data_IF_915035423815
#
_entry.id   IF_915035423815
#
_cell.length_a   1.000
_cell.length_b   1.000
_cell.length_c   1.000
_cell.angle_alpha   90.00
_cell.angle_beta   90.00
_cell.angle_gamma   90.00
#
_symmetry.space_group_name_H-M   'P 1'
#
loop_
_entity.id
_entity.type
_entity.pdbx_description
1 polymer ?
#
# COMPACT_ATOMS: atom_id res chain seq x y z
N UNK A 1 -63.13 22.18 -37.08
CA UNK A 1 -61.81 22.83 -36.98
C UNK A 1 -61.22 23.33 -35.97
N UNK A 2 -60.44 22.67 -35.05
CA UNK A 2 -59.20 21.94 -35.68
C UNK A 2 -58.62 20.85 -34.43
N UNK A 3 -58.15 19.77 -35.07
CA UNK A 3 -57.40 18.61 -34.33
C UNK A 3 -55.94 19.35 -33.71
N UNK A 4 -56.11 19.21 -32.43
CA UNK A 4 -54.60 19.29 -32.00
C UNK A 4 -53.94 17.29 -31.26
N UNK A 5 -53.22 16.48 -31.86
CA UNK A 5 -52.86 15.21 -31.46
C UNK A 5 -52.54 15.80 -30.13
N UNK A 6 -52.74 15.26 -29.18
CA UNK A 6 -51.69 15.10 -28.24
C UNK A 6 -50.84 13.51 -28.23
N UNK A 7 -49.44 13.92 -28.45
CA UNK A 7 -48.28 13.04 -28.33
C UNK A 7 -48.05 13.03 -27.12
N UNK A 8 -48.48 11.53 -26.26
CA UNK A 8 -48.10 11.12 -25.04
C UNK A 8 -46.72 10.69 -25.11
N UNK A 9 -45.22 11.10 -25.07
CA UNK A 9 -44.42 10.19 -25.07
C UNK A 9 -44.21 9.45 -23.77
N UNK A 10 -44.02 8.57 -23.92
CA UNK A 10 -44.02 7.11 -22.94
C UNK A 10 -42.20 7.67 -22.65
N UNK A 11 -41.93 8.11 -21.71
CA UNK A 11 -40.92 8.19 -20.81
C UNK A 11 -40.75 7.13 -20.05
N UNK A 12 -39.63 5.88 -21.33
CA UNK A 12 -39.42 4.91 -20.45
C UNK A 12 -37.98 5.91 -19.14
N UNK A 13 -38.13 5.39 -17.72
CA UNK A 13 -37.15 5.92 -16.45
C UNK A 13 -36.25 4.41 -16.68
N UNK A 14 -35.01 4.68 -17.43
CA UNK A 14 -34.01 3.90 -17.13
C UNK A 14 -33.39 4.08 -15.75
N UNK A 15 -33.77 3.15 -14.90
CA UNK A 15 -33.00 3.30 -13.71
C UNK A 15 -32.09 2.46 -13.94
N UNK A 16 -31.21 3.16 -14.14
CA UNK A 16 -29.56 2.29 -14.60
C UNK A 16 -29.60 1.91 -13.26
N UNK A 17 -29.31 0.80 -12.48
CA UNK A 17 -28.32 -0.07 -11.88
C UNK A 17 -27.19 0.57 -12.00
N UNK A 18 -26.23 1.85 -11.29
CA UNK A 18 -24.66 2.24 -11.13
C UNK A 18 -24.87 0.89 -9.84
N UNK A 19 -24.11 -0.14 -10.71
CA UNK A 19 -23.38 -1.10 -9.59
C UNK A 19 -22.17 -0.24 -9.30
N UNK A 20 -22.31 0.13 -7.71
CA UNK A 20 -21.45 0.63 -6.84
C UNK A 20 -20.49 -0.06 -7.03
N UNK A 21 -19.38 -0.14 -8.17
CA UNK A 21 -18.42 -0.95 -7.84
C UNK A 21 -17.50 0.31 -6.77
N UNK A 22 -17.10 -0.96 -5.89
CA UNK A 22 -16.64 -0.63 -4.14
C UNK A 22 -15.06 -0.02 -5.00
N UNK A 23 -15.48 1.53 -4.98
CA UNK A 23 -14.14 2.09 -5.60
C UNK A 23 -13.18 2.10 -4.48
N UNK A 24 -12.40 1.28 -4.48
CA UNK A 24 -10.88 1.32 -3.76
C UNK A 24 -10.43 2.79 -2.88
N UNK A 25 -9.67 3.07 -2.16
CA UNK A 25 -9.57 4.29 -1.36
C UNK A 25 -8.82 4.97 -2.43
N UNK A 26 -7.69 4.29 -2.85
CA UNK A 26 -6.73 5.41 -3.62
C UNK A 26 -7.25 5.67 -4.87
N UNK A 27 -6.78 6.89 -5.09
CA UNK A 27 -7.29 7.68 -6.18
C UNK A 27 -6.04 8.16 -6.95
N UNK A 28 -6.09 7.47 -8.07
CA UNK A 28 -4.51 8.29 -8.66
C UNK A 28 -5.12 9.99 -9.17
N UNK A 29 -5.55 10.45 -9.39
CA UNK A 29 -6.75 11.69 -9.23
C UNK A 29 -6.42 12.79 -8.06
N UNK A 30 -5.89 12.46 -7.29
CA UNK A 30 -5.84 13.57 -5.99
C UNK A 30 -4.71 13.49 -5.81
N UNK A 31 -4.18 14.44 -4.82
CA UNK A 31 -2.88 14.35 -4.36
C UNK A 31 -2.83 14.37 -2.37
N UNK A 32 -3.79 14.11 -2.10
CA UNK A 32 -4.62 14.04 -0.77
C UNK A 32 -4.54 12.46 -0.17
N UNK A 33 -4.32 11.28 -1.11
CA UNK A 33 -4.12 9.82 -0.22
C UNK A 33 -3.72 9.52 0.68
N UNK A 34 -4.38 8.88 1.88
CA UNK A 34 -3.48 8.95 3.42
C UNK A 34 -3.30 7.10 3.20
N UNK A 35 -2.07 6.75 3.48
CA UNK A 35 -1.69 5.12 3.62
C UNK A 35 -1.32 5.24 5.07
N UNK A 36 -1.37 4.24 5.98
CA UNK A 36 -1.03 4.31 7.05
C UNK A 36 -0.92 3.10 7.14
N UNK A 37 0.47 2.43 7.43
CA UNK A 37 0.55 0.90 8.23
C UNK A 37 0.27 0.31 9.20
N UNK A 38 -0.21 -1.08 9.09
CA UNK A 38 -1.18 -1.54 9.75
C UNK A 38 -0.28 -3.25 10.32
N UNK A 39 -0.13 -3.29 11.92
CA UNK A 39 0.31 -4.72 11.75
C UNK A 39 1.67 -5.42 12.83
N UNK A 40 2.46 -3.87 12.65
CA UNK A 40 3.24 -4.25 13.99
C UNK A 40 3.41 -3.97 15.16
N UNK A 41 2.35 -2.71 15.44
CA UNK A 41 2.08 -2.23 17.06
C UNK A 41 3.38 -1.59 17.65
N UNK A 42 3.86 -0.68 16.64
CA UNK A 42 5.18 -0.07 16.43
C UNK A 42 5.64 1.22 17.81
N UNK A 43 4.01 1.03 18.28
CA UNK A 43 3.64 2.11 19.97
C UNK A 43 4.80 1.32 21.01
N UNK A 44 4.73 0.35 20.65
CA UNK A 44 4.99 -1.35 21.45
C UNK A 44 4.26 -1.01 23.24
N UNK A 45 3.01 -0.08 23.20
CA UNK A 45 2.00 -0.65 24.23
C UNK A 45 1.18 -1.81 24.42
N UNK A 46 0.86 -2.41 25.34
CA UNK A 46 -0.32 -3.52 25.45
C UNK A 46 -1.69 -2.82 25.23
N UNK A 47 -2.00 -3.33 23.96
CA UNK A 47 -3.93 -2.91 23.30
C UNK A 47 -3.13 -1.33 22.48
N UNK A 48 -1.96 -1.07 22.16
CA UNK A 48 -2.11 0.06 21.57
C UNK A 48 -2.21 -0.53 19.93
N UNK A 49 -1.91 -1.53 19.43
CA UNK A 49 -2.67 -2.05 18.15
C UNK A 49 -3.81 -2.50 18.01
N UNK A 50 -4.71 -2.14 17.99
CA UNK A 50 -6.21 -2.46 17.65
C UNK A 50 -6.63 -3.61 16.63
N UNK A 51 -7.51 -3.89 16.71
CA UNK A 51 -8.60 -5.18 15.47
C UNK A 51 -8.54 -3.97 14.07
N UNK A 52 -7.77 -4.80 12.85
CA UNK A 52 -7.75 -4.03 11.25
C UNK A 52 -8.80 -2.70 11.19
N UNK A 53 -10.08 -3.46 11.99
CA UNK A 53 -11.48 -3.27 10.85
C UNK A 53 -12.25 -1.57 12.18
N UNK A 54 -10.80 -1.69 13.20
CA UNK A 54 -11.73 -0.72 14.08
C UNK A 54 -10.90 0.89 13.45
N UNK A 55 -10.30 0.63 12.78
CA UNK A 55 -9.27 1.75 12.06
C UNK A 55 -10.31 2.05 10.72
N UNK A 56 -10.52 1.10 9.99
CA UNK A 56 -11.67 1.41 8.96
C UNK A 56 -12.85 2.02 8.74
N UNK A 57 -13.55 2.59 9.80
CA UNK A 57 -14.37 3.31 10.26
C UNK A 57 -13.73 4.64 9.61
N UNK A 58 -12.54 5.70 9.88
CA UNK A 58 -11.76 6.61 9.56
C UNK A 58 -11.82 6.79 8.33
N UNK A 59 -12.73 7.80 7.26
CA UNK A 59 -12.65 8.44 6.43
C UNK A 59 -11.42 9.03 6.07
N UNK A 60 -11.03 9.65 6.73
CA UNK A 60 -9.13 9.67 6.07
C UNK A 60 -8.20 9.10 5.56
N UNK A 61 -8.42 7.63 5.75
CA UNK A 61 -7.66 6.68 5.40
C UNK A 61 -7.75 6.06 3.98
N UNK A 62 -7.15 5.86 3.72
CA UNK A 62 -7.59 5.56 2.38
C UNK A 62 -7.21 3.97 1.66
N UNK A 63 -5.91 3.76 2.25
CA UNK A 63 -5.15 2.65 1.99
C UNK A 63 -4.31 1.93 3.19
N UNK A 64 -4.09 1.20 3.40
CA UNK A 64 -4.06 0.09 4.92
C UNK A 64 -2.96 -1.00 4.16
N UNK A 65 -1.62 -1.02 4.07
CA UNK A 65 -0.50 -1.82 4.16
C UNK A 65 -1.42 -2.72 5.22
N UNK A 66 -0.69 -4.57 5.18
CA UNK A 66 -0.48 -5.31 6.24
C UNK A 66 1.02 -5.62 6.30
N UNK A 67 1.20 -4.78 7.35
CA UNK A 67 3.28 -4.84 7.57
C UNK A 67 3.03 -6.38 9.14
N UNK A 68 3.32 -7.67 8.33
CA UNK A 68 4.34 -7.28 7.25
C UNK A 68 3.68 -9.32 6.41
N UNK A 69 4.22 -9.76 5.17
CA UNK A 69 4.67 -10.91 4.85
C UNK A 69 6.56 -10.61 5.15
N UNK A 70 7.15 -11.86 6.09
CA UNK A 70 8.11 -11.62 6.70
C UNK A 70 8.92 -12.26 5.83
N UNK A 71 8.73 -13.65 5.24
CA UNK A 71 9.52 -14.44 4.24
C UNK A 71 8.36 -14.72 3.17
N UNK A 72 9.17 -14.88 2.01
CA UNK A 72 8.12 -15.31 0.75
C UNK A 72 8.44 -16.48 0.42
N UNK A 73 9.78 -16.90 0.62
CA UNK A 73 10.57 -18.43 0.29
C UNK A 73 10.29 -19.85 1.49
N UNK A 74 9.58 -19.10 2.62
CA UNK A 74 9.07 -19.77 3.68
C UNK A 74 7.86 -18.88 3.75
N UNK A 75 6.78 -19.16 3.20
CA UNK A 75 5.55 -18.01 3.35
C UNK A 75 5.32 -17.69 5.03
N UNK A 76 5.69 -16.42 5.84
CA UNK A 76 5.64 -16.19 7.14
C UNK A 76 5.29 -15.29 7.36
N UNK A 77 4.07 -14.59 8.45
CA UNK A 77 3.37 -13.67 8.46
C UNK A 77 3.56 -13.28 9.77
N UNK A 78 3.81 -11.41 10.16
CA UNK A 78 3.92 -10.96 11.21
C UNK A 78 3.07 -10.39 11.39
N UNK A 79 1.98 -10.48 12.09
CA UNK A 79 1.34 -9.35 12.79
C UNK A 79 1.39 -8.57 13.96
N UNK A 80 2.46 -8.86 14.85
CA UNK A 80 2.16 -8.35 16.01
C UNK A 80 1.32 -9.09 16.84
N UNK A 81 0.45 -8.55 18.11
CA UNK A 81 -0.36 -8.81 18.97
C UNK A 81 -1.56 -9.44 17.88
N UNK A 82 -2.37 -8.45 16.88
CA UNK A 82 -2.80 -9.21 16.00
C UNK A 82 -2.59 -10.48 15.57
N UNK A 83 -0.90 -10.96 15.15
CA UNK A 83 -1.05 -12.30 15.36
C UNK A 83 -1.42 -13.37 16.24
N UNK A 84 -1.59 -12.98 17.53
CA UNK A 84 -2.43 -13.75 18.58
C UNK A 84 -3.34 -14.39 18.52
N UNK A 85 -4.29 -13.81 17.66
CA UNK A 85 -5.73 -14.65 17.30
C UNK A 85 -5.34 -15.61 16.53
N UNK A 86 -4.59 -15.56 15.60
CA UNK A 86 -4.51 -16.67 14.38
C UNK A 86 -4.13 -18.12 14.92
N UNK A 87 -4.43 -19.05 14.20
CA UNK A 87 -4.14 -20.78 14.40
C UNK A 87 -3.48 -21.06 13.23
N UNK A 88 -2.61 -22.00 14.24
CA UNK A 88 -1.67 -22.53 13.56
C UNK A 88 -2.11 -23.70 12.58
N UNK A 89 -2.04 -23.61 11.30
CA UNK A 89 -2.84 -25.39 10.46
C UNK A 89 -2.18 -26.28 11.03
N UNK A 90 -2.71 -27.30 11.22
CA UNK A 90 -2.09 -28.75 11.55
C UNK A 90 -1.43 -29.02 10.24
N UNK A 91 0.20 -29.09 10.98
CA UNK A 91 1.23 -30.21 9.77
C UNK A 91 1.30 -29.01 9.50
N UNK A 92 1.40 -27.85 9.31
CA UNK A 92 2.04 -26.70 8.71
C UNK A 92 2.85 -25.79 9.20
N UNK A 93 3.94 -24.81 8.86
CA UNK A 93 4.13 -23.66 9.47
C UNK A 93 3.37 -22.62 9.23
N UNK A 94 2.39 -22.74 7.90
CA UNK A 94 1.52 -21.57 8.08
C UNK A 94 0.54 -21.37 9.03
N UNK A 95 0.10 -20.15 9.39
CA UNK A 95 -1.86 -19.93 10.12
C UNK A 95 -2.38 -19.71 9.56
N UNK A 96 -3.54 -19.67 10.21
CA UNK A 96 -4.96 -18.65 9.47
C UNK A 96 -5.69 -17.97 10.46
N UNK A 97 -5.70 -16.53 9.53
CA UNK A 97 -6.04 -15.27 10.79
C UNK A 97 -7.72 -15.35 10.30
N UNK A 98 -8.53 -15.97 11.42
CA UNK A 98 -9.88 -15.48 10.78
C UNK A 98 -10.51 -13.95 10.89
N UNK A 99 -9.49 -13.76 12.16
CA UNK A 99 -10.24 -12.15 12.41
C UNK A 99 -9.41 -11.51 11.74
N UNK A 100 -8.60 -11.63 10.48
CA UNK A 100 -7.94 -10.50 9.70
C UNK A 100 -8.50 -10.31 8.44
N UNK A 101 -9.05 -12.02 8.25
CA UNK A 101 -10.03 -12.03 6.86
C UNK A 101 -11.35 -11.40 7.57
N UNK A 102 -11.87 -11.16 8.23
CA UNK A 102 -12.84 -11.05 8.49
C UNK A 102 -12.74 -9.06 8.53
N UNK A 103 -11.26 -8.93 8.97
CA UNK A 103 -10.95 -7.52 9.09
C UNK A 103 -11.00 -6.40 7.92
N UNK A 104 -10.61 -7.53 6.70
CA UNK A 104 -10.01 -7.08 5.59
C UNK A 104 -10.93 -6.97 4.45
N UNK A 105 -12.01 -7.88 4.70
CA UNK A 105 -13.52 -7.65 3.73
C UNK A 105 -14.48 -6.57 4.20
N UNK A 106 -14.34 -6.41 5.53
CA UNK A 106 -15.09 -5.44 6.07
C UNK A 106 -14.21 -3.48 5.58
N UNK A 107 -13.04 -3.75 5.86
CA UNK A 107 -12.46 -2.41 5.24
C UNK A 107 -12.22 -2.53 3.95
N UNK A 108 -12.19 -3.18 2.98
CA UNK A 108 -12.55 -3.29 1.29
C UNK A 108 -14.70 -2.82 1.48
N UNK A 109 -15.54 -3.64 2.49
CA UNK A 109 -16.67 -2.64 2.11
C UNK A 109 -16.79 -1.34 2.32
N UNK A 110 -15.82 -0.71 3.48
CA UNK A 110 -15.90 0.40 4.18
C UNK A 110 -14.92 1.35 2.82
N UNK A 111 -14.51 0.94 1.89
CA UNK A 111 -14.06 1.56 0.80
C UNK A 111 -12.74 1.85 0.66
N UNK A 112 -11.99 0.91 1.57
CA UNK A 112 -10.58 0.93 1.74
C UNK A 112 -9.32 0.07 0.85
N UNK A 113 -8.56 0.44 0.45
CA UNK A 113 -7.71 -0.35 0.02
C UNK A 113 -6.59 -1.70 0.70
N UNK A 114 -6.65 -2.50 0.60
CA UNK A 114 -5.98 -3.25 1.95
C UNK A 114 -5.06 -3.98 1.06
N UNK A 115 -3.85 -4.17 1.14
CA UNK A 115 -2.56 -4.31 0.55
C UNK A 115 -1.92 -5.01 1.58
N UNK A 116 -0.89 -6.18 1.21
CA UNK A 116 -0.27 -7.01 1.74
C UNK A 116 1.54 -6.70 1.58
N UNK A 117 2.06 -6.18 2.80
CA UNK A 117 3.50 -5.35 2.58
C UNK A 117 4.54 -6.76 2.72
N UNK A 118 5.61 -7.06 1.72
CA UNK A 118 6.02 -7.83 1.79
C UNK A 118 7.62 -7.34 2.27
N UNK A 119 8.23 -7.60 3.36
CA UNK A 119 9.33 -7.12 3.53
C UNK A 119 9.68 -6.26 5.08
N UNK A 120 9.66 -5.23 5.37
CA UNK A 120 10.41 -4.60 6.70
C UNK A 120 11.04 -4.95 7.15
N UNK A 121 12.03 -4.44 8.59
CA UNK A 121 13.21 -4.66 8.84
C UNK A 121 13.35 -5.75 9.36
N UNK A 122 12.78 -6.47 9.76
CA UNK A 122 12.99 -8.06 9.95
C UNK A 122 12.94 -9.64 8.79
N UNK A 123 12.78 -8.70 8.11
CA UNK A 123 12.94 -9.42 6.73
C UNK A 123 14.27 -10.16 6.30
N UNK A 124 14.29 -11.58 6.27
CA UNK A 124 15.36 -11.98 6.13
C UNK A 124 15.86 -12.75 4.57
N UNK A 125 15.06 -12.82 3.70
CA UNK A 125 15.24 -13.39 2.67
C UNK A 125 16.08 -12.77 2.13
N UNK A 126 16.83 -13.43 1.06
CA UNK A 126 18.22 -12.74 -0.32
C UNK A 126 17.59 -12.39 -1.13
N UNK A 127 16.47 -13.14 -1.62
CA UNK A 127 16.18 -12.73 -2.93
C UNK A 127 15.95 -14.43 -3.80
N UNK A 128 15.71 -15.10 -4.65
CA UNK A 128 15.92 -16.08 -5.19
C UNK A 128 16.67 -16.84 -5.22
N UNK A 129 17.12 -17.94 -5.79
CA UNK A 129 18.31 -18.55 -6.78
C UNK A 129 18.14 -18.80 -8.18
N UNK A 130 17.05 -18.05 -8.90
CA UNK A 130 16.97 -17.65 -10.28
C UNK A 130 15.50 -16.91 -10.43
N UNK A 131 16.02 -16.77 -11.89
CA UNK A 131 14.21 -15.50 -12.22
C UNK A 131 13.16 -16.83 -12.47
N UNK A 132 13.41 -18.15 -12.40
CA UNK A 132 12.06 -19.20 -12.46
C UNK A 132 12.12 -19.16 -11.37
N UNK A 133 13.15 -19.28 -10.33
CA UNK A 133 12.54 -19.63 -8.96
C UNK A 133 11.33 -18.52 -8.26
N UNK A 134 11.83 -17.22 -8.77
CA UNK A 134 11.24 -16.30 -8.64
C UNK A 134 9.48 -15.68 -8.81
N UNK A 135 9.48 -16.43 -10.19
CA UNK A 135 8.11 -16.45 -11.06
C UNK A 135 7.56 -18.11 -9.70
N UNK A 136 8.21 -18.70 -9.82
CA UNK A 136 7.28 -19.88 -9.30
C UNK A 136 6.86 -19.34 -7.47
N UNK A 137 7.60 -18.54 -7.09
CA UNK A 137 7.01 -17.83 -5.82
C UNK A 137 5.85 -17.02 -5.98
N UNK A 138 5.88 -16.52 -7.03
CA UNK A 138 5.06 -15.29 -6.83
C UNK A 138 3.51 -15.88 -7.44
N UNK A 139 3.60 -17.32 -7.63
CA UNK A 139 2.26 -18.15 -8.45
C UNK A 139 1.92 -18.25 -7.04
N UNK A 140 2.63 -19.07 -5.60
CA UNK A 140 2.92 -19.11 -4.59
C UNK A 140 1.84 -18.28 -3.79
N UNK A 141 2.39 -17.13 -3.70
CA UNK A 141 1.65 -15.96 -3.46
C UNK A 141 0.64 -15.59 -3.90
N UNK A 142 0.50 -15.32 -4.71
CA UNK A 142 -0.91 -15.49 -5.76
C UNK A 142 -2.09 -16.29 -5.61
N UNK A 143 -2.04 -17.40 -5.25
CA UNK A 143 -2.29 -18.25 -4.97
C UNK A 143 -3.25 -18.44 -3.04
N UNK A 144 -2.25 -17.73 -2.11
CA UNK A 144 -2.35 -17.63 -1.33
C UNK A 144 -3.20 -16.48 -0.52
N UNK A 145 -2.92 -15.34 -0.88
CA UNK A 145 -3.29 -13.72 -1.30
C UNK A 145 -3.80 -13.26 -2.15
N UNK A 146 -4.00 -13.35 -3.28
CA UNK A 146 -4.92 -13.32 -4.23
C UNK A 146 -5.99 -14.16 -4.35
N UNK A 147 -6.85 -13.71 -5.66
CA UNK A 147 -8.35 -14.62 -6.01
C UNK A 147 -8.20 -16.03 -5.51
N UNK A 148 -9.18 -16.87 -5.37
CA UNK A 148 -9.27 -18.19 -5.21
C UNK A 148 -9.30 -18.77 -6.48
N UNK A 149 -8.31 -19.44 -6.59
CA UNK A 149 -7.84 -20.52 -7.51
C UNK A 149 -8.08 -21.89 -7.39
N UNK A 150 -9.30 -22.73 -8.11
CA UNK A 150 -9.68 -24.17 -8.18
C UNK A 150 -9.00 -24.86 -8.33
N UNK A 151 -8.88 -25.60 -7.42
CA UNK A 151 -8.55 -27.12 -7.23
C UNK A 151 -6.95 -26.55 -6.53
N UNK A 152 -6.45 -25.07 -6.19
CA UNK A 152 -5.37 -25.01 -5.52
C UNK A 152 -5.09 -25.79 -4.54
N UNK A 153 -4.12 -26.19 -3.49
CA UNK A 153 -3.38 -26.85 -2.60
C UNK A 153 -2.85 -25.63 -1.61
N UNK A 154 -2.59 -24.66 -2.05
CA UNK A 154 -1.86 -23.62 -1.41
C UNK A 154 -3.20 -23.19 -0.28
N UNK A 155 -2.39 -23.02 1.02
CA UNK A 155 -2.85 -22.53 2.23
C UNK A 155 -3.28 -20.86 2.01
N UNK A 156 -3.95 -20.52 2.79
CA UNK A 156 -4.64 -19.42 2.24
C UNK A 156 -4.78 -18.64 3.91
N UNK A 157 -3.85 -17.75 4.29
CA UNK A 157 -3.75 -17.44 5.46
C UNK A 157 -5.15 -16.17 6.32
N UNK A 158 -5.61 -15.38 5.43
CA UNK A 158 -6.37 -15.11 5.29
C UNK A 158 -7.85 -15.35 4.79
N UNK A 159 -8.18 -16.87 4.44
CA UNK A 159 -9.06 -17.18 4.13
C UNK A 159 -9.83 -17.06 2.85
N UNK A 160 -11.23 -16.59 2.77
CA UNK A 160 -11.23 -16.33 1.28
C UNK A 160 -11.27 -14.53 1.20
N UNK A 161 -11.25 -14.17 1.87
CA UNK A 161 -9.81 -12.42 1.43
C UNK A 161 -9.27 -12.47 0.56
N UNK A 162 -9.23 -11.43 -0.02
CA UNK A 162 -8.40 -11.51 -1.04
C UNK A 162 -8.00 -10.20 -1.01
N UNK A 163 -6.64 -9.52 -1.03
CA UNK A 163 -5.83 -8.15 -1.12
C UNK A 163 -6.12 -7.42 -1.87
N UNK A 164 -6.33 -6.11 -2.14
CA UNK A 164 -6.26 -5.66 -3.41
C UNK A 164 -4.91 -4.98 -3.89
N UNK A 165 -3.71 -5.80 -3.50
CA UNK A 165 -2.66 -5.58 -4.23
C UNK A 165 -1.97 -5.77 -3.15
N UNK A 166 -0.05 -5.53 -3.26
CA UNK A 166 1.36 -5.76 -2.78
C UNK A 166 2.13 -4.71 -2.62
N UNK A 167 2.33 -4.17 -1.44
CA UNK A 167 3.35 -3.36 -1.16
C UNK A 167 5.43 -4.36 -1.45
N UNK A 168 5.84 -3.49 -1.69
CA UNK A 168 7.82 -4.13 -1.62
C UNK A 168 8.06 -2.77 -1.10
N UNK A 169 8.03 -3.34 0.62
CA UNK A 169 9.03 -2.69 1.56
C UNK A 169 10.16 -3.43 1.71
N UNK A 170 11.17 -3.40 0.62
CA UNK A 170 12.52 -3.99 1.00
C UNK A 170 13.19 -3.33 1.38
N UNK A 171 13.82 -3.27 2.48
CA UNK A 171 14.87 -2.64 3.15
C UNK A 171 16.26 -3.01 2.65
N UNK A 172 16.19 -4.08 2.52
CA UNK A 172 17.97 -4.72 1.96
C UNK A 172 17.82 -5.09 0.34
N UNK A 173 18.75 -5.45 -0.26
CA UNK A 173 19.36 -5.66 -1.44
C UNK A 173 18.78 -7.31 -1.33
N UNK A 174 17.83 -7.76 -2.53
CA UNK A 174 17.78 -8.73 -3.06
C UNK A 174 17.45 -9.26 -4.29
N UNK A 175 18.06 -10.73 -4.49
CA UNK A 175 18.33 -11.15 -6.20
C UNK A 175 17.32 -11.63 -6.39
N UNK A 176 17.15 -11.38 -8.06
CA UNK A 176 15.94 -11.59 -8.52
C UNK A 176 14.43 -10.96 -7.95
N UNK A 177 14.34 -10.07 -7.67
CA UNK A 177 13.05 -9.34 -7.29
C UNK A 177 12.35 -8.54 -8.27
N UNK A 178 13.14 -8.02 -9.42
CA UNK A 178 12.27 -7.50 -11.12
C UNK A 178 11.40 -8.95 -11.45
N UNK A 179 12.51 -10.42 -11.91
CA UNK A 179 11.46 -10.71 -12.79
C UNK A 179 10.35 -11.34 -11.69
N UNK A 180 10.24 -11.60 -10.23
CA UNK A 180 9.72 -11.65 -9.22
C UNK A 180 8.65 -10.57 -9.21
N UNK A 181 8.42 -9.12 -8.91
CA UNK A 181 7.72 -8.27 -9.17
C UNK A 181 7.10 -7.59 -10.86
N UNK A 182 7.32 -8.25 -11.48
CA UNK A 182 7.15 -8.62 -12.96
C UNK A 182 6.05 -9.36 -13.36
N UNK A 183 6.49 -10.71 -12.80
CA UNK A 183 5.36 -11.90 -12.91
C UNK A 183 4.11 -11.68 -11.94
N UNK A 184 4.44 -10.38 -10.53
CA UNK A 184 3.15 -10.21 -9.63
C UNK A 184 2.04 -9.00 -10.69
N UNK A 185 3.38 -8.35 -10.98
CA UNK A 185 2.17 -7.54 -11.81
C UNK A 185 1.06 -7.99 -12.85
N UNK A 186 1.94 -9.09 -13.88
CA UNK A 186 1.27 -9.56 -14.63
C UNK A 186 0.02 -10.68 -14.23
N UNK A 187 0.35 -11.02 -13.35
CA UNK A 187 -0.57 -12.06 -12.41
C UNK A 187 -2.03 -11.20 -12.01
N UNK A 188 -1.66 -9.94 -11.78
CA UNK A 188 -2.57 -8.66 -11.05
C UNK A 188 -3.14 -8.45 -12.57
N UNK A 189 -2.63 -8.16 -13.15
CA UNK A 189 -3.40 -7.13 -14.70
C UNK A 189 -4.25 -8.25 -15.44
N UNK A 190 -4.07 -9.61 -15.10
CA UNK A 190 -4.79 -10.73 -15.87
C UNK A 190 -6.00 -11.06 -15.13
N UNK A 191 -5.98 -10.90 -13.73
CA UNK A 191 -6.93 -10.78 -12.34
C UNK A 191 -8.37 -9.42 -13.02
N UNK A 192 -7.26 -8.62 -12.77
CA UNK A 192 -8.58 -7.58 -13.35
C UNK A 192 -8.84 -7.52 -14.81
N UNK A 193 -8.10 -7.98 -15.68
CA UNK A 193 -8.79 -8.17 -16.48
C UNK A 193 -9.88 -9.09 -16.63
N UNK A 194 -9.92 -9.94 -15.98
CA UNK A 194 -10.98 -11.30 -15.66
C UNK A 194 -11.97 -10.85 -14.70
N UNK A 195 -11.95 -9.99 -13.58
CA UNK A 195 -13.05 -9.82 -12.66
C UNK A 195 -13.24 -8.47 -12.51
N UNK A 196 -12.69 -7.80 -13.32
CA UNK A 196 -12.96 -6.14 -13.17
C UNK A 196 -12.51 -5.66 -11.74
N UNK A 197 -12.08 -6.71 -11.02
CA UNK A 197 -11.30 -5.94 -9.83
C UNK A 197 -10.11 -4.93 -9.67
N UNK A 198 -9.38 -3.87 -9.92
CA UNK A 198 -8.35 -3.23 -9.44
C UNK A 198 -7.66 -3.66 -8.32
N UNK A 199 -6.20 -4.06 -8.64
CA UNK A 199 -5.02 -4.89 -8.17
C UNK A 199 -3.85 -3.34 -7.62
N UNK A 200 -3.53 -2.98 -6.71
CA UNK A 200 -2.09 -1.99 -6.88
C UNK A 200 -1.01 -3.21 -6.41
N UNK A 201 0.03 -2.61 -7.35
CA UNK A 201 1.67 -2.41 -6.88
C UNK A 201 2.13 -1.59 -6.33
N UNK A 202 2.56 -1.75 -5.11
CA UNK A 202 3.99 -0.39 -4.34
C UNK A 202 5.05 -0.75 -4.51
N UNK A 203 6.28 0.50 -3.63
CA UNK A 203 7.07 -0.25 -3.24
C UNK A 203 7.27 1.09 -2.51
N UNK A 204 8.79 0.49 -1.55
CA UNK A 204 8.90 1.65 0.12
C UNK A 204 10.13 1.76 -0.45
N UNK A 205 10.78 2.85 -1.33
CA UNK A 205 12.56 2.99 -0.76
C UNK A 205 12.27 3.57 0.01
N UNK A 206 13.91 3.91 0.55
CA UNK A 206 14.02 4.95 1.40
C UNK A 206 14.20 5.76 0.66
N UNK A 207 14.27 7.11 1.27
CA UNK A 207 14.81 8.66 0.86
C UNK A 207 15.96 8.79 -0.11
N UNK A 208 17.23 8.11 -0.52
CA UNK A 208 18.38 7.92 -0.81
C UNK A 208 18.03 7.39 -2.52
N UNK A 209 18.07 8.76 -3.57
CA UNK A 209 18.08 8.08 -4.71
C UNK A 209 19.56 7.83 -5.44
N UNK A 210 19.74 6.99 -5.94
CA UNK A 210 18.99 5.54 -6.31
C UNK A 210 18.99 4.54 -4.85
N UNK A 211 17.51 4.21 -4.28
CA UNK A 211 17.64 3.15 -3.53
C UNK A 211 18.26 2.14 -3.87
N UNK A 212 19.37 1.33 -2.72
CA UNK A 212 19.90 0.15 -2.82
C UNK A 212 19.29 -1.14 -3.14
N UNK A 213 17.74 -0.63 -2.25
CA UNK A 213 17.12 -2.30 -2.63
C UNK A 213 16.16 -2.26 -3.53
N UNK A 214 15.35 -1.14 -3.85
CA UNK A 214 14.58 -0.96 -4.71
C UNK A 214 15.00 -0.68 -5.97
N UNK A 215 16.13 0.24 -6.42
CA UNK A 215 16.47 0.75 -7.48
C UNK A 215 16.41 -0.23 -9.31
N UNK A 216 16.48 -1.92 -8.85
CA UNK A 216 16.02 -2.51 -9.66
C UNK A 216 15.35 -2.91 -10.16
N UNK A 217 14.48 -2.42 -9.71
CA UNK A 217 12.89 -2.72 -9.87
C UNK A 217 12.42 -1.23 -10.68
N UNK A 218 12.86 0.03 -10.06
CA UNK A 218 12.41 1.35 -9.76
C UNK A 218 12.91 1.68 -11.20
N UNK A 219 14.12 1.55 -11.57
CA UNK A 219 15.19 1.59 -13.25
C UNK A 219 14.34 1.61 -14.12
N UNK A 220 12.89 1.52 -14.41
CA UNK A 220 11.57 1.56 -15.16
C UNK A 220 11.54 0.07 -15.99
N UNK A 221 11.62 -0.93 -15.32
CA UNK A 221 11.65 -2.29 -15.57
C UNK A 221 10.39 -2.62 -14.93
N UNK A 222 9.71 -2.13 -13.59
CA UNK A 222 8.15 -2.16 -12.89
C UNK A 222 7.52 -1.87 -13.07
N UNK A 223 5.77 -1.73 -13.48
CA UNK A 223 4.62 -0.67 -13.46
C UNK A 223 4.38 -0.64 -11.83
N UNK A 224 4.71 0.41 -11.44
CA UNK A 224 4.15 0.65 -9.84
C UNK A 224 3.00 1.96 -9.70
N UNK A 225 1.85 1.46 -9.35
CA UNK A 225 1.02 2.50 -9.15
C UNK A 225 1.11 3.67 -8.71
N UNK A 226 2.02 3.38 -7.07
CA UNK A 226 2.20 4.09 -6.17
C UNK A 226 3.61 3.89 -5.46
N UNK A 227 4.83 4.42 -5.15
CA UNK A 227 5.84 4.68 -4.27
C UNK A 227 5.52 5.20 -2.71
N UNK A 228 6.05 4.66 -2.11
CA UNK A 228 6.32 5.57 -0.68
C UNK A 228 7.15 5.92 -0.28
N UNK A 229 8.04 6.82 -0.34
CA UNK A 229 9.18 7.24 0.12
C UNK A 229 9.25 7.36 0.88
N UNK A 230 10.46 6.64 2.04
CA UNK A 230 10.30 7.01 3.48
C UNK A 230 11.37 7.76 3.43
N UNK A 231 10.73 9.18 4.15
CA UNK A 231 11.26 10.56 4.33
C UNK A 231 11.77 11.03 6.06
N UNK A 232 12.12 9.86 6.42
CA UNK A 232 12.57 9.58 7.91
C UNK A 232 14.01 8.84 7.96
N UNK A 233 13.97 8.43 9.58
CA UNK A 233 15.73 7.39 9.77
C UNK A 233 16.55 7.72 8.93
N UNK A 234 16.88 9.27 8.11
CA UNK A 234 17.83 9.71 7.27
C UNK A 234 17.77 11.20 7.68
N UNK A 235 18.91 11.67 7.29
CA UNK A 235 19.44 13.07 6.96
C UNK A 235 18.60 14.10 6.52
N UNK A 236 17.18 13.61 6.18
CA UNK A 236 16.76 14.06 4.57
C UNK A 236 15.43 13.34 3.86
N UNK A 237 14.43 13.15 4.96
CA UNK A 237 14.24 13.81 6.47
C UNK A 237 13.38 14.72 6.06
N UNK A 238 11.88 14.46 6.03
CA UNK A 238 10.92 15.54 6.14
C UNK A 238 11.64 16.85 7.28
N UNK A 239 12.39 16.68 8.57
CA UNK A 239 12.75 17.44 9.23
C UNK A 239 13.69 17.87 8.86
N UNK A 240 14.44 17.89 7.33
CA UNK A 240 15.78 18.33 6.71
C UNK A 240 14.68 19.72 5.69
N UNK A 241 13.49 19.61 5.55
CA UNK A 241 13.16 20.71 4.60
C UNK A 241 13.33 22.08 5.13
N UNK A 242 13.86 23.23 4.34
CA UNK A 242 13.94 24.71 4.35
C UNK A 242 13.14 25.18 3.84
N UNK A 243 12.19 26.27 4.88
CA UNK A 243 11.45 27.10 4.10
C UNK A 243 11.59 28.21 3.81
N UNK A 244 11.06 28.26 2.63
CA UNK A 244 11.36 29.96 1.48
C UNK A 244 12.41 29.10 0.71
N UNK A 245 13.06 28.27 0.31
CA UNK A 245 14.45 27.66 -0.31
C UNK A 245 13.79 26.70 -1.66
N UNK A 246 13.93 27.21 -2.44
CA UNK A 246 13.50 26.77 -4.23
C UNK A 246 14.26 25.34 -4.24
N UNK A 247 15.29 25.33 -3.64
CA UNK A 247 16.15 23.85 -3.82
C UNK A 247 16.21 23.39 -2.89
N UNK A 248 15.93 22.59 -2.63
CA UNK A 248 15.97 21.24 -1.25
C UNK A 248 17.31 21.10 -1.24
N UNK A 249 18.14 21.23 -0.76
CA UNK A 249 19.55 20.19 -0.69
C UNK A 249 19.18 18.93 -0.04
N UNK A 250 18.45 18.83 1.01
CA UNK A 250 18.17 17.19 1.82
C UNK A 250 16.96 16.69 1.82
N UNK A 251 15.86 17.70 1.60
CA UNK A 251 14.75 17.52 1.55
C UNK A 251 13.90 16.95 0.27
N UNK A 252 14.82 15.73 -0.91
CA UNK A 252 14.86 15.73 -2.29
C UNK A 252 13.68 15.25 -2.66
N UNK A 253 12.60 15.78 -2.57
CA UNK A 253 10.95 15.30 -3.00
C UNK A 253 11.44 15.80 -4.59
N UNK A 254 11.78 16.40 -5.18
CA UNK A 254 12.01 16.61 -6.27
C UNK A 254 12.50 15.69 -7.18
N UNK A 255 13.81 15.27 -6.71
CA UNK A 255 14.55 13.85 -7.28
C UNK A 255 13.71 12.99 -7.46
N UNK A 256 12.76 12.72 -6.79
CA UNK A 256 11.84 11.80 -6.91
C UNK A 256 10.44 11.87 -7.63
N UNK A 257 10.18 13.19 -8.21
CA UNK A 257 9.34 13.73 -9.41
C UNK A 257 9.80 13.49 -10.89
N UNK A 258 11.32 13.85 -10.46
CA UNK A 258 11.71 13.52 -11.63
C UNK A 258 11.82 12.16 -12.49
N UNK A 259 12.23 11.05 -11.00
CA UNK A 259 12.25 9.80 -11.73
C UNK A 259 10.86 9.42 -11.94
N UNK A 260 9.33 9.92 -11.23
CA UNK A 260 8.13 9.23 -11.24
C UNK A 260 8.23 9.92 -13.09
N UNK A 261 8.64 11.19 -13.36
CA UNK A 261 8.50 11.47 -14.73
C UNK A 261 9.32 11.19 -15.91
N UNK A 262 10.50 10.73 -15.60
CA UNK A 262 11.34 10.74 -16.63
C UNK A 262 12.16 8.93 -16.86
N UNK A 263 12.21 8.26 -15.73
CA UNK A 263 12.86 6.70 -15.21
C UNK A 263 11.32 5.74 -14.94
N UNK A 264 10.36 6.01 -14.45
CA UNK A 264 9.11 5.09 -13.72
C UNK A 264 8.44 4.24 -15.26
N UNK A 265 8.51 3.28 -15.28
CA UNK A 265 7.77 2.49 -16.24
C UNK A 265 6.34 3.33 -16.33
N UNK A 266 5.92 3.56 -15.00
CA UNK A 266 4.60 4.01 -14.95
C UNK A 266 4.62 5.33 -15.36
N UNK A 267 4.42 6.38 -16.13
CA UNK A 267 3.94 7.96 -16.04
C UNK A 267 3.67 7.99 -15.63
N UNK A 268 2.37 7.36 -14.83
CA UNK A 268 1.65 8.19 -14.12
C UNK A 268 1.67 8.02 -12.90
N UNK A 269 2.74 6.73 -12.31
CA UNK A 269 3.21 6.92 -10.76
C UNK A 269 2.72 7.86 -10.07
N UNK A 270 2.23 7.63 -8.86
CA UNK A 270 2.33 8.70 -7.62
C UNK A 270 3.41 7.88 -6.60
N UNK A 271 3.99 9.44 -6.10
CA UNK A 271 5.12 9.49 -4.96
C UNK A 271 4.28 9.83 -3.72
N UNK A 272 3.98 9.22 -2.74
CA UNK A 272 3.98 9.48 -1.28
C UNK A 272 4.85 9.93 -0.39
N UNK A 273 4.68 10.77 0.17
CA UNK A 273 5.60 11.55 1.26
C UNK A 273 5.73 10.34 2.57
N UNK A 274 6.59 9.50 2.98
CA UNK A 274 6.40 8.73 4.08
C UNK A 274 7.06 9.46 5.19
N UNK A 275 6.03 9.69 6.44
CA UNK A 275 6.43 10.18 7.49
C UNK A 275 6.64 9.15 8.76
N UNK A 276 7.13 9.62 10.05
CA UNK A 276 6.56 8.71 11.23
C UNK A 276 5.16 9.54 12.20
N UNK A 277 4.49 8.94 12.28
CA UNK A 277 2.87 9.12 12.81
C UNK A 277 3.13 9.69 14.44
N UNK A 278 4.52 9.69 15.01
CA UNK A 278 4.76 9.74 16.68
C UNK A 278 6.11 10.04 16.33
N UNK A 279 6.54 10.68 17.81
CA UNK A 279 8.62 10.58 18.13
C UNK A 279 8.81 9.26 18.30
N UNK A 280 7.88 7.85 18.64
CA UNK A 280 8.30 6.66 18.99
C UNK A 280 8.45 5.80 17.43
N UNK A 281 8.19 6.54 16.32
CA UNK A 281 7.93 6.05 14.88
C UNK A 281 8.82 5.65 14.50
N UNK A 282 10.37 6.36 14.72
CA UNK A 282 11.87 6.47 14.09
C UNK A 282 12.17 7.96 14.41
N UNK A 283 13.25 8.37 13.94
CA UNK A 283 14.04 9.59 14.04
C UNK A 283 13.48 10.36 12.76
N UNK A 284 12.92 11.68 13.22
CA UNK A 284 12.55 13.06 11.64
C UNK A 284 11.01 12.89 11.65
N UNK A 285 10.31 13.00 13.01
CA UNK A 285 9.33 12.74 13.44
C UNK A 285 9.01 14.39 13.44
N UNK A 286 8.31 15.13 12.19
CA UNK A 286 7.53 16.51 12.15
C UNK A 286 6.25 16.45 12.43
N UNK A 287 5.63 18.05 13.59
CA UNK A 287 4.42 17.92 13.73
C UNK A 287 3.96 19.66 13.06
N UNK A 288 2.96 19.53 13.34
CA UNK A 288 2.23 20.87 13.22
C UNK A 288 2.47 22.16 11.66
N UNK A 289 2.89 22.89 12.01
CA UNK A 289 2.98 24.24 10.96
C UNK A 289 4.06 23.61 9.58
N UNK A 290 5.30 22.97 10.36
CA UNK A 290 6.46 22.81 9.82
C UNK A 290 6.71 21.68 8.91
N UNK A 291 5.33 20.42 9.08
CA UNK A 291 5.20 18.93 8.30
C UNK A 291 4.02 20.24 7.31
N UNK A 292 2.97 21.06 7.61
CA UNK A 292 2.34 21.57 6.66
C UNK A 292 2.81 22.06 5.61
N UNK A 293 4.15 23.01 5.86
CA UNK A 293 5.10 23.31 5.02
C UNK A 293 6.09 22.82 3.98
N UNK A 294 6.32 21.73 4.20
CA UNK A 294 6.89 20.69 3.57
C UNK A 294 5.25 19.69 2.94
N UNK A 295 4.96 19.62 3.06
CA UNK A 295 3.34 18.51 2.56
C UNK A 295 3.15 19.97 1.44
N UNK A 296 3.21 21.51 1.52
CA UNK A 296 2.93 22.31 0.57
C UNK A 296 4.02 22.36 -0.47
N UNK A 297 5.05 22.35 0.04
CA UNK A 297 6.40 22.08 -1.15
C UNK A 297 6.05 20.66 -1.61
N UNK A 298 6.10 19.83 -0.69
CA UNK A 298 5.48 18.38 -2.08
C UNK A 298 4.26 18.18 -2.86
N UNK A 299 3.15 19.50 -2.85
CA UNK A 299 2.22 19.06 -3.26
C UNK A 299 1.92 20.01 -4.72
N UNK A 300 3.44 21.09 -4.97
CA UNK A 300 3.34 21.31 -6.04
C UNK A 300 4.09 20.61 -7.60
N UNK A 301 4.43 19.12 -6.89
CA UNK A 301 4.85 17.71 -7.86
C UNK A 301 3.77 17.07 -8.16
N UNK A 302 3.42 17.18 -9.22
CA UNK A 302 2.43 16.18 -10.17
C UNK A 302 2.63 14.87 -9.81
N UNK A 303 3.70 14.72 -9.46
CA UNK A 303 3.79 13.08 -8.99
C UNK A 303 3.44 12.84 -7.83
N UNK A 304 3.00 13.71 -7.01
CA UNK A 304 2.56 14.01 -5.41
C UNK A 304 1.74 13.61 -5.41
N UNK A 305 0.86 11.99 -4.25
CA UNK A 305 0.07 11.02 -4.26
C UNK A 305 -0.50 11.45 -3.03
N UNK A 306 0.35 11.94 -2.01
CA UNK A 306 -0.44 12.39 -0.66
C UNK A 306 0.78 11.46 0.83
N UNK A 307 0.40 10.84 1.48
CA UNK A 307 1.14 10.80 2.56
C UNK A 307 0.96 9.48 3.05
N UNK A 308 2.72 8.64 3.15
CA UNK A 308 2.38 7.55 3.59
C UNK A 308 2.82 7.40 5.35
N UNK A 309 2.16 7.03 6.55
CA UNK A 309 2.59 7.22 7.89
C UNK A 309 2.63 5.99 8.49
N UNK A 310 3.86 5.88 8.63
CA UNK A 310 4.14 4.34 9.97
C UNK A 310 3.82 4.73 11.39
N UNK A 311 3.50 4.11 12.17
CA UNK A 311 2.26 3.19 11.54
C UNK A 311 0.86 3.57 12.40
N UNK A 312 0.11 3.14 12.46
CA UNK A 312 -1.60 3.54 12.79
C UNK A 312 -1.33 3.27 14.38
N UNK A 313 -0.26 1.87 15.27
CA UNK A 313 -0.38 2.67 16.57
C UNK A 313 0.01 3.52 17.01
N UNK A 314 0.98 4.31 16.37
CA UNK A 314 1.76 5.92 16.39
C UNK A 314 0.59 6.46 16.22
N UNK A 315 0.35 6.70 15.50
CA UNK A 315 -0.78 7.71 15.21
C UNK A 315 -1.55 7.84 16.02
N UNK A 316 -2.35 6.92 16.30
CA UNK A 316 -3.57 6.21 17.26
C UNK A 316 -3.50 7.02 18.50
N UNK A 317 -1.79 6.79 19.28
CA UNK A 317 -1.36 6.93 20.29
C UNK A 317 -1.34 8.41 20.53
N UNK A 318 -0.83 9.61 19.43
CA UNK A 318 -0.45 10.49 19.57
C UNK A 318 -1.62 11.77 19.09
N UNK A 319 -2.08 12.50 20.36
CA UNK A 319 -3.02 12.93 20.40
C UNK A 319 -3.24 14.28 19.50
N UNK A 320 -2.00 14.73 19.30
CA UNK A 320 -1.71 15.89 18.09
C UNK A 320 -1.53 15.47 16.90
N UNK A 321 -2.05 14.46 16.19
CA UNK A 321 -1.37 14.33 14.99
C UNK A 321 -3.14 13.97 14.14
N UNK A 322 -3.33 14.59 13.68
CA UNK A 322 -4.28 15.34 12.58
C UNK A 322 -4.14 14.66 10.93
N UNK A 323 -4.98 13.83 10.86
CA UNK A 323 -4.76 12.92 9.24
C UNK A 323 -5.51 14.23 8.71
N UNK A 324 -6.39 14.73 8.41
CA UNK A 324 -7.31 16.16 8.30
C UNK A 324 -7.50 16.99 8.86
#
# INVERSE_FOLDING_TARGET
MAAIKMILLIHLAFMGLLVRRAKAGFDTAVSSNIVIYWGQNSYTQQDSQHRLADYCSDESIDIIPLAFLTSITSPSINFASAGDSCILIPGSQMIECPQIEEDIQTCQRLGKTIMLSIGGATYSDKGFVSSSDAVSWVDTLWAAFGPEQPGSKILRPFGAAVVDGFDLDLESAQSHMVPFADQLRANMDAAAAANGKTYYLSATPQFPYPDIANHPMLNGRISFDFIMVQFYNNYCGVSSYVEGEVLQKNFNFETWDTWARTESKNRNVKVLLGIPGNEGAGAGYVAGTALLRALSFSEQYKSFGGVMIWDMSQVYANPGFYLR
#
